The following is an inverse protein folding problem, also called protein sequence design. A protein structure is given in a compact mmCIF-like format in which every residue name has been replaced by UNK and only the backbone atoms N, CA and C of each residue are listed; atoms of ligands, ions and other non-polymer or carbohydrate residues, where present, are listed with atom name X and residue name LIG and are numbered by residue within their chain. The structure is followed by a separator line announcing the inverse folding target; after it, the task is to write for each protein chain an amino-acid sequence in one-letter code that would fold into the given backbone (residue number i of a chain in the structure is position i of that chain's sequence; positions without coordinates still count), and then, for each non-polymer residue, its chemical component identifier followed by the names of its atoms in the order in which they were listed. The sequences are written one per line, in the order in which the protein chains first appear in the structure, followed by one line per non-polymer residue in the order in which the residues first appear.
data_IF_276716121759
#
_entry.id   IF_276716121759
#
_cell.length_a   1.000
_cell.length_b   1.000
_cell.length_c   1.000
_cell.angle_alpha   90.00
_cell.angle_beta   90.00
_cell.angle_gamma   90.00
#
_symmetry.space_group_name_H-M   'P 1'
#
loop_
_entity.id
_entity.type
_entity.pdbx_description
1 polymer ?
#
# COMPACT_ATOMS: atom_id res chain seq x y z
N UNK A 1 -29.88 2.32 12.95
CA UNK A 1 -29.68 3.70 12.19
C UNK A 1 -28.97 4.74 11.87
N UNK A 2 -27.67 4.80 11.68
CA UNK A 2 -26.74 5.54 11.86
C UNK A 2 -26.69 6.87 10.92
N UNK A 3 -27.58 8.17 10.75
CA UNK A 3 -27.74 9.06 10.72
C UNK A 3 -26.50 10.03 10.71
N UNK A 4 -25.93 10.65 9.95
CA UNK A 4 -25.23 12.00 10.13
C UNK A 4 -25.83 12.64 9.21
N UNK A 5 -25.60 14.18 10.02
CA UNK A 5 -26.57 15.43 9.57
C UNK A 5 -25.01 16.26 9.39
N UNK A 6 -25.25 17.06 8.22
CA UNK A 6 -24.06 17.81 7.90
C UNK A 6 -22.41 17.42 7.15
N UNK A 7 -22.30 17.26 5.86
CA UNK A 7 -21.22 17.41 5.19
C UNK A 7 -20.91 15.40 4.71
N UNK A 8 -22.04 14.98 3.95
CA UNK A 8 -21.93 13.63 3.12
C UNK A 8 -20.67 12.40 3.86
N UNK A 9 -20.78 12.02 5.07
CA UNK A 9 -19.97 10.79 5.79
C UNK A 9 -20.22 9.50 5.25
N UNK A 10 -19.65 9.05 4.18
CA UNK A 10 -19.88 7.80 4.47
C UNK A 10 -19.10 7.19 5.20
N UNK A 11 -19.74 6.48 6.45
CA UNK A 11 -19.41 5.81 7.25
C UNK A 11 -19.75 4.27 6.92
N UNK A 12 -18.44 3.65 7.32
CA UNK A 12 -18.28 2.00 7.82
C UNK A 12 -18.54 1.45 9.01
N UNK A 13 -19.35 0.44 8.91
CA UNK A 13 -19.45 -0.38 10.23
C UNK A 13 -18.85 -1.84 9.91
N UNK A 14 -18.19 -2.22 10.97
CA UNK A 14 -17.10 -3.55 10.48
C UNK A 14 -17.89 -4.59 11.99
N UNK A 15 -17.88 -5.61 11.43
CA UNK A 15 -18.32 -6.62 12.42
C UNK A 15 -17.09 -7.53 13.02
N UNK A 16 -16.79 -7.24 14.02
CA UNK A 16 -15.63 -8.24 14.52
C UNK A 16 -15.84 -9.50 15.12
N UNK A 17 -14.79 -10.65 15.06
CA UNK A 17 -15.52 -11.91 15.87
C UNK A 17 -15.87 -11.98 17.11
N UNK A 18 -15.32 -11.23 17.78
CA UNK A 18 -16.03 -11.08 19.57
C UNK A 18 -17.18 -10.48 19.52
N UNK A 19 -17.62 -10.06 18.18
CA UNK A 19 -19.46 -9.22 18.50
C UNK A 19 -19.42 -8.13 18.63
N UNK A 20 -18.49 -7.17 18.69
CA UNK A 20 -18.21 -5.62 19.03
C UNK A 20 -18.06 -5.20 16.91
N UNK A 21 -18.79 -4.19 17.24
CA UNK A 21 -18.80 -3.31 16.14
C UNK A 21 -17.65 -2.22 16.22
N UNK A 22 -17.55 -2.00 15.05
CA UNK A 22 -16.07 -0.73 14.55
C UNK A 22 -16.81 0.08 13.83
N UNK A 23 -17.07 1.31 14.22
CA UNK A 23 -18.00 2.41 13.21
C UNK A 23 -16.78 3.48 12.97
N UNK A 24 -16.31 3.72 11.97
CA UNK A 24 -15.61 4.83 11.39
C UNK A 24 -16.07 5.24 10.27
N UNK A 25 -15.86 7.08 10.12
CA UNK A 25 -15.96 7.77 8.88
C UNK A 25 -14.86 8.65 8.99
N UNK A 26 -14.50 9.16 7.36
CA UNK A 26 -13.54 10.12 7.17
C UNK A 26 -14.63 11.94 7.01
N UNK A 27 -13.90 12.63 7.37
CA UNK A 27 -14.17 13.75 7.43
C UNK A 27 -13.17 14.98 6.71
N UNK A 28 -13.68 15.30 5.49
CA UNK A 28 -12.94 16.40 5.10
C UNK A 28 -13.29 18.05 5.38
N UNK A 29 -12.65 18.49 6.42
CA UNK A 29 -12.66 19.51 7.38
C UNK A 29 -12.21 20.76 6.06
N UNK A 30 -13.59 21.63 5.80
CA UNK A 30 -13.12 22.81 4.82
C UNK A 30 -13.19 24.13 5.61
N UNK A 31 -13.75 24.14 7.20
CA UNK A 31 -13.95 25.25 7.87
C UNK A 31 -12.67 25.39 9.02
N UNK A 32 -11.83 26.31 9.08
CA UNK A 32 -11.17 26.73 10.02
C UNK A 32 -11.48 27.22 11.15
N UNK A 33 -13.03 27.39 11.11
CA UNK A 33 -13.70 28.45 12.24
C UNK A 33 -14.55 27.54 13.20
N UNK A 34 -14.70 25.62 12.97
CA UNK A 34 -14.52 24.94 13.95
C UNK A 34 -13.79 24.00 14.65
N UNK A 35 -13.67 24.50 15.72
CA UNK A 35 -12.43 24.10 16.88
C UNK A 35 -12.57 22.90 17.09
N UNK A 36 -14.34 22.42 17.57
CA UNK A 36 -15.14 21.23 17.96
C UNK A 36 -14.98 20.27 17.23
N UNK A 37 -14.94 18.85 17.71
CA UNK A 37 -15.33 18.00 16.53
C UNK A 37 -15.94 17.25 18.25
N UNK A 38 -17.69 16.84 17.72
CA UNK A 38 -18.02 16.51 18.66
C UNK A 38 -18.89 14.84 18.01
N UNK A 39 -17.99 13.86 19.48
CA UNK A 39 -18.74 12.64 18.87
C UNK A 39 -20.07 12.28 19.99
N UNK A 40 -21.34 12.04 18.87
CA UNK A 40 -22.43 11.96 19.82
C UNK A 40 -23.29 10.75 19.88
N UNK A 41 -23.30 9.77 20.07
CA UNK A 41 -24.21 9.08 20.22
C UNK A 41 -25.54 8.94 20.65
N UNK A 42 -26.71 8.64 20.17
CA UNK A 42 -28.02 8.55 20.44
C UNK A 42 -28.72 7.24 20.12
N UNK A 43 -28.99 6.60 21.63
CA UNK A 43 -29.64 5.80 21.80
C UNK A 43 -31.68 5.95 21.87
N UNK A 44 -32.24 4.99 20.67
CA UNK A 44 -33.55 5.58 20.41
C UNK A 44 -34.12 3.84 21.57
N UNK A 45 -34.03 3.19 21.98
CA UNK A 45 -34.19 1.82 22.55
C UNK A 45 -33.77 1.65 24.32
N UNK A 46 -34.76 1.30 25.19
CA UNK A 46 -34.71 0.95 26.27
C UNK A 46 -33.70 0.17 26.57
N UNK A 47 -32.22 0.21 25.71
CA UNK A 47 -31.25 -0.93 25.76
C UNK A 47 -29.95 -0.03 26.56
N UNK A 48 -29.28 -1.25 26.60
CA UNK A 48 -27.19 -0.39 27.29
C UNK A 48 -26.76 -0.72 26.10
N UNK A 49 -26.20 0.25 25.62
CA UNK A 49 -25.15 0.17 24.73
C UNK A 49 -23.62 0.46 24.95
N UNK A 50 -22.52 -0.28 25.18
CA UNK A 50 -21.22 -0.37 25.05
C UNK A 50 -20.56 0.72 24.09
N UNK A 51 -19.98 1.72 24.84
CA UNK A 51 -18.46 2.40 23.73
C UNK A 51 -17.18 1.99 24.31
N UNK A 52 -16.53 1.90 23.16
CA UNK A 52 -15.12 1.71 23.81
C UNK A 52 -14.76 2.40 22.02
N UNK A 53 -12.92 2.83 23.09
CA UNK A 53 -12.21 3.39 21.94
C UNK A 53 -12.19 4.42 21.06
N UNK A 54 -12.90 5.63 21.25
CA UNK A 54 -12.36 6.72 20.52
C UNK A 54 -11.73 7.03 20.15
N UNK A 55 -11.37 6.90 19.11
CA UNK A 55 -10.10 7.81 18.08
C UNK A 55 -10.26 8.49 17.45
N UNK A 56 -9.67 9.97 17.51
CA UNK A 56 -9.85 10.63 16.04
C UNK A 56 -8.15 10.96 15.83
N UNK A 57 -7.59 10.65 14.24
CA UNK A 57 -6.62 10.60 13.45
C UNK A 57 -7.00 11.62 12.29
N UNK A 58 -5.81 12.25 12.14
CA UNK A 58 -5.34 12.61 10.29
C UNK A 58 -5.04 11.53 9.91
N UNK A 59 -5.71 11.01 8.48
CA UNK A 59 -5.52 10.38 7.77
C UNK A 59 -7.02 9.60 6.58
N UNK A 60 -6.92 9.26 5.59
CA UNK A 60 -7.87 8.79 4.71
C UNK A 60 -8.61 7.23 5.35
N UNK A 61 -8.34 6.90 5.94
CA UNK A 61 -8.76 5.81 6.95
C UNK A 61 -7.79 5.49 8.28
N UNK A 62 -8.75 4.65 9.28
CA UNK A 62 -8.78 4.32 10.68
C UNK A 62 -7.76 3.81 10.35
N UNK A 63 -6.43 3.60 11.78
CA UNK A 63 -5.15 3.01 11.54
C UNK A 63 -6.13 1.88 13.28
N UNK A 64 -4.80 1.18 13.74
CA UNK A 64 -5.52 0.35 14.62
C UNK A 64 -5.41 1.58 15.88
N UNK A 65 -6.34 0.92 16.79
CA UNK A 65 -6.35 2.01 18.11
C UNK A 65 -5.33 2.28 18.78
N UNK A 66 -5.11 3.38 19.60
CA UNK A 66 -3.90 3.92 20.29
C UNK A 66 -4.45 4.70 21.22
N UNK A 67 -4.31 3.70 22.56
CA UNK A 67 -4.74 4.42 23.65
C UNK A 67 -3.88 5.84 24.02
N UNK A 68 -4.84 6.90 24.57
CA UNK A 68 -4.49 8.10 24.60
C UNK A 68 -4.78 8.80 26.32
N UNK A 69 -4.26 9.18 27.02
CA UNK A 69 -4.15 9.10 28.11
C UNK A 69 -3.80 10.93 28.51
N UNK A 70 -4.68 12.00 28.74
CA UNK A 70 -4.23 13.41 28.54
C UNK A 70 -3.80 13.62 27.49
N UNK A 71 -3.20 13.21 26.58
CA UNK A 71 -2.77 13.83 25.65
C UNK A 71 -2.35 12.78 24.25
N UNK A 72 -2.23 13.85 22.97
CA UNK A 72 -2.04 13.28 21.70
C UNK A 72 -0.99 12.37 21.81
N UNK A 73 -0.98 10.80 20.75
CA UNK A 73 -0.07 10.25 20.55
C UNK A 73 0.46 9.80 18.86
N UNK A 74 1.19 9.92 19.01
CA UNK A 74 2.15 9.26 17.19
C UNK A 74 2.33 7.99 17.21
N UNK A 75 1.56 7.83 16.27
CA UNK A 75 2.27 6.38 15.99
C UNK A 75 3.17 6.39 15.54
N UNK A 76 4.49 5.47 15.63
CA UNK A 76 5.34 5.82 15.13
C UNK A 76 5.19 4.71 13.37
N UNK A 77 5.74 5.21 12.44
CA UNK A 77 5.57 4.40 10.94
C UNK A 77 6.20 3.21 11.22
N UNK A 78 5.09 2.18 10.17
CA UNK A 78 5.56 0.73 10.37
C UNK A 78 6.71 0.80 9.59
N UNK A 79 7.64 -0.43 10.17
CA UNK A 79 9.00 -0.89 9.61
C UNK A 79 8.93 -2.40 9.84
N UNK A 80 8.67 -2.54 8.86
CA UNK A 80 8.60 -4.19 8.01
C UNK A 80 9.69 -4.75 6.80
N UNK A 81 10.61 -5.08 7.01
CA UNK A 81 11.61 -5.31 6.55
C UNK A 81 12.67 -6.91 6.54
N UNK A 82 12.79 -7.44 5.50
CA UNK A 82 13.17 -8.89 5.49
C UNK A 82 14.96 -8.37 5.20
N UNK A 83 16.11 -8.81 5.86
CA UNK A 83 17.39 -8.52 5.79
C UNK A 83 18.42 -9.84 6.12
N UNK A 84 19.48 -9.97 5.92
CA UNK A 84 20.82 -10.77 6.05
C UNK A 84 20.29 -12.46 5.52
N UNK A 85 20.68 -13.00 6.70
CA UNK A 85 19.94 -14.58 5.89
C UNK A 85 18.33 -14.62 5.74
N UNK A 86 18.13 -14.19 6.70
CA UNK A 86 16.33 -14.10 6.28
C UNK A 86 15.95 -13.50 5.17
N UNK A 87 16.64 -13.02 4.46
CA UNK A 87 16.57 -12.84 3.02
C UNK A 87 17.18 -13.46 1.81
N UNK A 88 18.66 -13.83 2.00
CA UNK A 88 18.87 -14.72 1.16
C UNK A 88 18.64 -16.13 0.90
N UNK A 89 18.37 -16.98 2.02
CA UNK A 89 17.79 -17.90 1.86
C UNK A 89 16.97 -18.69 0.92
N UNK A 90 15.75 -17.48 0.74
CA UNK A 90 14.96 -17.52 -0.50
C UNK A 90 15.09 -16.58 -1.83
N UNK A 91 15.99 -15.62 -1.76
CA UNK A 91 16.05 -14.62 -2.89
C UNK A 91 16.77 -15.66 -4.06
N UNK A 92 16.17 -14.90 -5.30
CA UNK A 92 17.35 -15.49 -6.23
C UNK A 92 17.79 -14.29 -7.23
N UNK A 93 19.01 -14.19 -7.50
CA UNK A 93 19.51 -12.52 -8.00
C UNK A 93 19.31 -12.99 -9.60
N UNK A 94 19.11 -14.28 -10.16
CA UNK A 94 18.88 -14.60 -11.52
C UNK A 94 17.08 -14.22 -11.82
N UNK A 95 16.85 -14.70 -11.43
CA UNK A 95 14.61 -14.84 -11.10
C UNK A 95 13.99 -15.20 -10.47
N UNK A 96 13.05 -14.36 -10.86
CA UNK A 96 11.66 -14.31 -9.30
C UNK A 96 10.88 -13.78 -9.93
N UNK A 97 9.90 -13.97 -9.42
CA UNK A 97 8.81 -13.32 -9.37
C UNK A 97 7.96 -12.69 -8.01
N UNK A 98 6.99 -11.86 -7.90
CA UNK A 98 6.46 -11.32 -6.77
C UNK A 98 5.12 -10.77 -7.02
N UNK A 99 4.25 -11.63 -6.46
CA UNK A 99 2.73 -11.14 -6.33
C UNK A 99 2.36 -10.26 -5.40
N UNK A 100 1.58 -9.33 -5.28
CA UNK A 100 1.00 -8.75 -3.97
C UNK A 100 -0.55 -8.24 -4.53
N UNK A 101 -1.06 -8.42 -3.33
CA UNK A 101 -2.44 -7.96 -3.06
C UNK A 101 -2.42 -6.71 -2.02
N UNK A 102 -3.37 -5.70 -2.68
CA UNK A 102 -2.72 -4.52 -1.48
C UNK A 102 -4.45 -3.82 -2.01
N UNK A 103 -4.34 -2.46 -0.68
CA UNK A 103 -5.51 -1.65 -1.01
C UNK A 103 -4.80 -0.27 -0.67
N UNK A 104 -4.59 0.98 -1.43
CA UNK A 104 -4.24 1.90 -0.80
C UNK A 104 -4.43 3.19 -1.88
N UNK A 105 -4.67 4.22 -0.99
CA UNK A 105 -4.54 5.55 -1.83
C UNK A 105 -3.89 6.88 -1.32
N UNK A 106 -2.98 6.67 -2.42
CA UNK A 106 -2.17 8.04 -1.78
C UNK A 106 -2.80 9.49 -1.68
N UNK A 107 -2.25 10.02 -1.22
CA UNK A 107 -2.65 11.28 -0.76
C UNK A 107 -1.93 12.43 -2.15
N UNK A 108 -2.70 13.68 -2.68
CA UNK A 108 -2.83 14.60 -3.89
C UNK A 108 -1.10 14.89 -3.15
N UNK A 109 -0.05 15.24 -4.19
CA UNK A 109 0.80 15.88 -3.37
C UNK A 109 2.14 15.28 -2.72
N UNK A 110 2.14 14.33 -2.20
CA UNK A 110 3.22 13.17 -1.35
C UNK A 110 3.41 12.68 -2.71
N UNK A 111 4.72 12.42 -2.20
CA UNK A 111 5.72 11.42 -2.48
C UNK A 111 5.21 10.20 -3.46
N UNK A 112 6.19 9.42 -4.05
CA UNK A 112 6.36 7.94 -4.53
C UNK A 112 5.60 7.31 -2.88
N UNK A 113 4.89 6.38 -2.91
CA UNK A 113 4.46 5.58 -1.88
C UNK A 113 5.46 4.33 -2.19
N UNK A 114 5.90 3.30 -1.88
CA UNK A 114 6.09 1.70 -1.67
C UNK A 114 5.16 0.84 -1.49
N UNK A 115 4.88 0.01 -2.29
CA UNK A 115 3.99 -0.92 -1.92
C UNK A 115 4.73 -2.25 -0.75
N UNK A 116 5.97 -2.34 -2.11
CA UNK A 116 7.46 -3.13 -1.74
C UNK A 116 8.77 -2.66 -2.83
N UNK A 117 9.35 -2.91 -1.81
CA UNK A 117 11.02 -2.76 -2.55
C UNK A 117 11.82 -3.91 -2.18
N UNK A 118 12.49 -4.38 -3.10
CA UNK A 118 13.98 -4.97 -2.79
C UNK A 118 14.83 -4.62 -3.35
N UNK A 119 15.97 -4.31 -2.21
CA UNK A 119 16.66 -3.17 -2.80
C UNK A 119 18.26 -3.66 -1.87
N UNK A 120 19.26 -2.51 -1.76
CA UNK A 120 20.33 -2.60 -1.23
C UNK A 120 20.39 -1.93 -0.38
N UNK A 121 20.19 -2.19 1.06
CA UNK A 121 20.64 -1.67 2.40
C UNK A 121 19.92 -0.85 2.66
N UNK A 122 18.37 -1.11 2.43
CA UNK A 122 17.13 -0.32 2.01
C UNK A 122 17.63 1.29 1.72
N UNK A 123 18.44 1.23 0.42
CA UNK A 123 18.45 2.50 0.07
C UNK A 123 17.46 2.65 -1.32
N UNK A 124 17.23 3.65 -1.63
CA UNK A 124 16.10 3.98 -2.91
C UNK A 124 17.14 4.20 -4.22
N UNK A 125 16.36 4.00 -5.54
CA UNK A 125 17.04 4.41 -6.45
C UNK A 125 18.48 3.72 -7.36
N UNK A 126 19.30 3.32 -6.09
CA UNK A 126 20.50 2.51 -6.63
C UNK A 126 19.98 1.32 -7.56
N UNK A 127 20.09 0.59 -6.23
CA UNK A 127 19.92 -1.28 -6.71
C UNK A 127 18.47 -1.66 -6.36
N UNK A 128 17.41 -1.49 -7.16
CA UNK A 128 15.76 -1.67 -6.73
C UNK A 128 15.29 -2.34 -7.60
N UNK A 129 14.39 -3.32 -7.02
CA UNK A 129 13.10 -3.68 -7.49
C UNK A 129 11.56 -3.52 -7.05
N UNK A 130 11.13 -2.26 -7.41
CA UNK A 130 9.98 -1.73 -6.56
C UNK A 130 8.08 -1.58 -7.19
N UNK A 131 7.46 -1.92 -6.45
CA UNK A 131 5.90 -1.77 -7.14
C UNK A 131 5.77 -0.08 -5.94
N UNK A 132 5.77 0.61 -7.02
CA UNK A 132 4.56 1.87 -6.29
C UNK A 132 3.59 2.88 -6.42
N UNK A 133 3.02 3.42 -5.66
CA UNK A 133 1.87 3.91 -6.05
C UNK A 133 2.07 5.52 -5.62
N UNK A 134 1.20 6.25 -6.87
CA UNK A 134 1.58 7.44 -6.68
C UNK A 134 2.46 8.03 -7.81
N UNK A 135 2.38 7.43 -9.03
CA UNK A 135 3.58 7.78 -10.17
C UNK A 135 3.06 9.21 -10.72
N UNK A 136 3.97 9.88 -10.90
CA UNK A 136 4.22 11.35 -11.10
C UNK A 136 3.23 12.45 -10.48
N UNK A 137 3.01 11.81 -9.36
CA UNK A 137 1.89 13.10 -8.51
C UNK A 137 0.33 12.35 -8.41
N UNK A 138 0.67 11.33 -9.45
CA UNK A 138 -1.44 11.05 -9.73
C UNK A 138 -1.17 9.57 -8.50
N UNK A 139 -2.10 10.14 -7.64
CA UNK A 139 -2.56 9.28 -6.85
C UNK A 139 -3.65 8.24 -6.73
N UNK A 140 -3.54 7.73 -8.53
CA UNK A 140 -4.54 7.37 -9.22
C UNK A 140 -3.61 6.46 -9.61
N UNK A 141 -2.18 6.28 -9.52
CA UNK A 141 -1.72 5.55 -10.77
C UNK A 141 -0.69 4.47 -9.78
N UNK A 142 -0.39 3.46 -10.28
CA UNK A 142 0.69 2.61 -9.86
C UNK A 142 1.27 2.34 -10.61
N UNK A 143 2.91 1.99 -10.76
CA UNK A 143 3.49 1.02 -11.87
C UNK A 143 4.90 0.28 -10.99
N UNK A 144 5.71 -0.37 -11.85
CA UNK A 144 6.83 -1.12 -11.61
C UNK A 144 8.01 -0.44 -11.87
N UNK A 145 9.55 0.14 -11.21
CA UNK A 145 10.56 0.40 -11.83
C UNK A 145 11.28 -0.01 -10.88
N UNK A 146 12.37 -0.55 -11.95
CA UNK A 146 13.93 -1.30 -11.59
C UNK A 146 15.00 -0.10 -12.17
N UNK A 147 15.91 -0.20 -11.13
CA UNK A 147 17.12 0.78 -11.08
C UNK A 147 18.27 -0.59 -10.61
N UNK A 148 19.14 -0.41 -11.83
CA UNK A 148 20.45 -0.73 -12.34
C UNK A 148 21.69 0.35 -11.52
N UNK A 149 22.94 0.78 -10.97
CA UNK A 149 23.73 1.41 -10.53
C UNK A 149 23.12 2.54 -10.75
N UNK A 150 21.91 2.74 -9.89
CA UNK A 150 21.37 4.43 -10.17
C UNK A 150 20.46 4.98 -11.47
N UNK A 151 20.67 3.87 -12.12
CA UNK A 151 19.87 3.91 -13.79
C UNK A 151 18.30 3.34 -13.82
N UNK A 152 17.24 3.64 -13.73
CA UNK A 152 16.05 3.45 -14.48
C UNK A 152 16.39 2.62 -15.17
N UNK A 153 16.18 1.07 -15.34
CA UNK A 153 16.74 0.42 -16.49
C UNK A 153 14.98 -0.59 -16.83
N UNK A 154 14.25 0.13 -15.86
CA UNK A 154 12.75 -0.70 -16.28
C UNK A 154 11.74 1.06 -15.30
N UNK A 155 11.00 1.59 -16.09
CA UNK A 155 10.30 2.50 -15.69
C UNK A 155 8.73 2.38 -16.11
N UNK A 156 7.63 2.14 -15.93
CA UNK A 156 6.43 2.58 -16.21
C UNK A 156 5.24 3.76 -15.57
N UNK A 157 6.48 5.00 -15.21
CA UNK A 157 6.10 6.13 -14.61
C UNK A 157 6.04 7.14 -15.94
N UNK A 158 6.47 6.72 -16.88
CA UNK A 158 5.59 7.84 -17.75
C UNK A 158 4.23 8.28 -17.86
N UNK A 159 3.58 9.09 -18.24
CA UNK A 159 2.32 10.01 -19.01
C UNK A 159 1.48 8.57 -19.51
N UNK A 160 1.83 7.78 -20.00
CA UNK A 160 1.38 6.60 -20.56
C UNK A 160 1.69 5.45 -19.95
N UNK A 161 2.63 4.82 -19.02
CA UNK A 161 2.65 3.94 -18.73
C UNK A 161 2.32 3.17 -17.37
N UNK A 162 1.69 4.17 -16.44
CA UNK A 162 1.16 3.51 -15.49
C UNK A 162 0.08 3.08 -15.07
N UNK A 163 -0.34 1.16 -14.68
CA UNK A 163 -1.68 1.27 -13.99
C UNK A 163 -2.76 2.57 -13.59
N UNK A 164 -3.65 2.31 -14.13
CA UNK A 164 -4.81 3.54 -13.28
C UNK A 164 -5.72 2.54 -12.24
N UNK A 165 -5.54 3.32 -11.41
CA UNK A 165 -5.91 2.02 -10.15
C UNK A 165 -7.68 2.95 -9.62
N UNK A 166 -8.77 2.51 -9.20
CA UNK A 166 -9.77 3.12 -8.96
C UNK A 166 -9.68 3.20 -7.49
N UNK A 167 -9.68 4.37 -6.34
CA UNK A 167 -8.86 4.86 -5.68
C UNK A 167 -9.70 4.02 -4.12
N UNK A 168 -10.49 3.03 -4.48
CA UNK A 168 -10.71 2.45 -2.99
C UNK A 168 -11.28 0.91 -3.66
N UNK A 169 -10.16 0.29 -4.68
CA UNK A 169 -10.26 -0.87 -4.73
C UNK A 169 -9.13 -2.27 -4.60
N UNK A 170 -9.25 -3.10 -4.07
CA UNK A 170 -7.97 -3.54 -4.19
C UNK A 170 -7.47 -3.69 -5.08
N UNK A 171 -5.78 -3.87 -5.56
CA UNK A 171 -5.19 -4.29 -6.47
C UNK A 171 -3.96 -5.70 -6.47
N UNK A 172 -4.74 -6.41 -7.36
CA UNK A 172 -3.68 -7.47 -7.47
C UNK A 172 -2.69 -7.72 -8.40
N UNK A 173 -1.59 -7.43 -8.43
CA UNK A 173 -0.31 -7.29 -9.55
C UNK A 173 0.77 -8.25 -9.32
N UNK A 174 1.05 -8.60 -10.19
CA UNK A 174 2.46 -9.44 -10.20
C UNK A 174 3.43 -8.92 -11.04
N UNK A 175 4.70 -9.09 -10.70
CA UNK A 175 5.97 -8.86 -11.61
C UNK A 175 6.96 -10.17 -11.73
N UNK A 176 7.61 -10.51 -12.73
CA UNK A 176 8.74 -10.97 -12.60
C UNK A 176 9.62 -10.83 -13.46
N UNK A 177 11.00 -10.81 -13.08
CA UNK A 177 12.53 -10.63 -13.10
C UNK A 177 13.34 -11.33 -13.91
N UNK A 178 13.93 -11.30 -14.84
CA UNK A 178 15.10 -12.33 -15.50
C UNK A 178 15.73 -11.61 -16.57
N UNK A 179 17.19 -11.18 -16.34
CA UNK A 179 17.77 -11.01 -17.81
C UNK A 179 17.53 -11.19 -18.89
N UNK A 180 16.84 -9.59 -19.99
CA UNK A 180 15.98 -9.56 -20.96
C UNK A 180 15.01 -10.10 -21.05
N UNK A 181 14.28 -10.34 -20.02
CA UNK A 181 12.67 -11.13 -20.13
C UNK A 181 12.15 -10.80 -18.66
N UNK A 182 11.35 -9.63 -18.20
CA UNK A 182 10.84 -8.71 -17.55
C UNK A 182 9.18 -9.08 -18.03
N UNK A 183 8.37 -9.21 -16.84
CA UNK A 183 7.10 -8.77 -17.91
C UNK A 183 6.05 -8.47 -15.86
N UNK A 184 4.89 -7.56 -16.43
CA UNK A 184 4.27 -7.43 -15.38
C UNK A 184 2.55 -7.58 -15.41
N UNK A 185 1.67 -7.49 -14.89
CA UNK A 185 0.41 -7.35 -14.62
C UNK A 185 -0.59 -6.93 -13.64
N UNK A 186 -1.49 -6.52 -14.25
CA UNK A 186 -2.39 -5.75 -12.67
C UNK A 186 -3.58 -6.14 -13.13
N UNK A 187 -4.54 -6.68 -12.48
CA UNK A 187 -5.79 -6.96 -12.10
C UNK A 187 -6.84 -8.48 -13.49
N UNK A 188 -5.64 -9.54 -13.48
CA UNK A 188 -5.75 -10.28 -14.56
C UNK A 188 -5.76 -9.64 -15.98
N UNK A 189 -5.69 -8.39 -16.32
CA UNK A 189 -5.15 -7.89 -17.84
C UNK A 189 -3.88 -8.25 -18.38
N UNK A 190 -4.08 -7.45 -19.03
CA UNK A 190 -2.92 -7.85 -20.51
C UNK A 190 -1.43 -7.88 -19.97
N UNK A 191 -0.47 -8.80 -19.91
CA UNK A 191 0.86 -9.22 -19.65
C UNK A 191 1.36 -7.92 -20.52
N UNK A 192 2.21 -7.17 -19.83
CA UNK A 192 3.58 -6.33 -20.65
C UNK A 192 4.57 -7.09 -20.04
N UNK A 193 5.55 -7.67 -21.06
CA UNK A 193 6.49 -7.67 -21.46
C UNK A 193 7.81 -6.85 -21.52
N UNK A 194 8.63 -6.62 -21.17
CA UNK A 194 10.31 -5.83 -20.72
C UNK A 194 11.35 -6.57 -20.96
N UNK A 195 12.37 -5.99 -21.93
CA UNK A 195 13.38 -6.72 -22.29
C UNK A 195 14.41 -5.63 -21.52
N UNK A 196 15.05 -5.93 -19.90
CA UNK A 196 15.93 -5.00 -19.53
C UNK A 196 17.52 -5.55 -19.59
N UNK A 197 18.55 -4.79 -19.61
CA UNK A 197 19.43 -5.58 -19.78
C UNK A 197 20.24 -6.52 -18.62
N UNK A 198 19.69 -6.12 -17.50
CA UNK A 198 20.24 -6.68 -15.62
C UNK A 198 19.36 -7.39 -14.46
N UNK A 199 19.68 -7.73 -13.99
CA UNK A 199 18.97 -7.35 -12.33
C UNK A 199 19.37 -7.16 -11.47
N UNK A 200 18.93 -6.26 -10.85
CA UNK A 200 19.97 -5.43 -9.86
C UNK A 200 20.69 -6.10 -8.64
N UNK A 201 21.68 -5.90 -7.93
CA UNK A 201 21.97 -6.18 -6.99
C UNK A 201 21.87 -5.97 -5.95
N UNK A 202 20.81 -6.78 -5.24
CA UNK A 202 19.66 -6.71 -4.01
C UNK A 202 20.07 -7.54 -2.42
N UNK A 203 20.01 -7.10 -1.31
CA UNK A 203 20.00 -7.60 -0.18
C UNK A 203 18.70 -7.67 0.75
N UNK A 204 17.82 -6.38 0.55
CA UNK A 204 16.57 -6.57 1.53
C UNK A 204 15.28 -6.74 0.97
N UNK A 205 14.29 -6.70 1.26
CA UNK A 205 12.64 -6.45 1.15
C UNK A 205 12.41 -5.75 2.08
N UNK A 206 11.71 -4.32 2.18
CA UNK A 206 11.16 -3.22 2.76
C UNK A 206 10.13 -4.08 1.90
N UNK A 207 9.01 -3.66 3.10
CA UNK A 207 7.48 -3.70 2.44
C UNK A 207 6.56 -2.61 3.19
N UNK A 208 5.88 -2.13 2.53
CA UNK A 208 4.95 -1.07 2.78
C UNK A 208 5.75 0.48 2.51
N UNK A 209 7.45 0.64 2.22
CA UNK A 209 8.11 1.54 2.61
C UNK A 209 9.61 1.37 1.68
N UNK A 210 10.55 2.18 1.94
CA UNK A 210 12.07 2.20 1.58
C UNK A 210 12.78 2.98 2.33
N UNK A 211 14.04 2.02 3.31
CA UNK A 211 14.48 3.24 4.34
C UNK A 211 13.57 3.90 5.40
N UNK A 212 13.55 4.81 5.68
CA UNK A 212 13.15 5.67 6.33
C UNK A 212 11.83 6.36 6.10
N UNK A 213 11.24 6.09 4.41
CA UNK A 213 10.58 7.21 3.80
C UNK A 213 9.78 6.42 3.03
N UNK A 214 8.46 7.06 1.62
CA UNK A 214 7.80 6.59 1.10
C UNK A 214 6.95 5.41 2.00
N UNK A 215 6.33 5.73 2.76
CA UNK A 215 5.20 5.22 3.51
C UNK A 215 3.85 4.77 2.47
N UNK A 216 3.90 3.82 2.58
CA UNK A 216 2.34 3.26 1.98
C UNK A 216 1.27 3.81 2.88
N UNK A 217 0.58 4.13 2.23
CA UNK A 217 -0.55 4.33 2.69
C UNK A 217 -1.88 3.74 2.53
N UNK A 218 -1.82 2.66 3.12
CA UNK A 218 -2.94 1.34 2.84
C UNK A 218 -2.68 -0.04 3.26
N UNK A 219 -3.11 -1.01 2.97
CA UNK A 219 -3.12 -2.23 3.58
C UNK A 219 -2.71 -3.15 2.65
N UNK A 220 -1.48 -4.19 2.88
CA UNK A 220 -0.97 -5.05 1.65
C UNK A 220 -2.00 -6.28 3.00
N UNK A 221 -2.77 -6.67 1.98
CA UNK A 221 -3.29 -8.26 2.29
C UNK A 221 -2.07 -9.44 1.86
N UNK A 222 -1.73 -9.82 0.88
CA UNK A 222 -0.97 -10.57 0.43
C UNK A 222 0.42 -10.05 -0.10
N UNK A 223 1.52 -11.02 -0.02
CA UNK A 223 2.84 -11.01 -0.73
C UNK A 223 2.95 -12.01 -0.72
N UNK A 224 3.73 -12.52 -2.15
CA UNK A 224 4.22 -13.76 -2.53
C UNK A 224 5.01 -13.89 -2.91
N UNK A 225 6.34 -14.78 -2.77
CA UNK A 225 7.72 -14.55 -3.97
C UNK A 225 8.03 -15.82 -4.20
N UNK A 226 8.20 -15.95 -5.74
CA UNK A 226 8.26 -17.31 -6.13
C UNK A 226 9.82 -17.26 -6.86
N UNK A 227 10.97 -18.24 -6.52
CA UNK A 227 11.98 -18.65 -6.88
C UNK A 227 12.42 -18.84 -8.35
N UNK A 228 11.41 -18.07 -8.80
CA UNK A 228 11.31 -18.51 -10.62
C UNK A 228 10.70 -17.04 -11.43
N UNK A 229 11.25 -17.35 -12.39
CA UNK A 229 10.29 -16.56 -13.61
C UNK A 229 8.99 -17.08 -13.70
N UNK A 230 7.94 -16.96 -13.17
CA UNK A 230 6.09 -17.16 -13.37
C UNK A 230 6.20 -17.09 -15.18
N UNK A 231 5.62 -18.07 -15.93
CA UNK A 231 5.65 -17.76 -17.49
C UNK A 231 4.16 -16.24 -17.49
N UNK A 232 3.83 -15.97 -18.45
CA UNK A 232 2.53 -14.85 -18.51
C UNK A 232 1.43 -15.26 -18.09
N UNK A 233 1.04 -16.41 -18.11
CA UNK A 233 -0.18 -16.89 -17.72
C UNK A 233 -0.01 -17.59 -16.78
N UNK A 234 0.88 -17.59 -15.91
CA UNK A 234 0.82 -17.81 -14.66
C UNK A 234 0.59 -16.58 -14.25
N UNK A 235 1.19 -15.30 -14.48
CA UNK A 235 1.36 -14.22 -13.67
C UNK A 235 -0.32 -13.33 -13.73
N UNK A 236 -0.96 -13.86 -15.05
CA UNK A 236 -2.42 -13.42 -15.50
C UNK A 236 -3.24 -13.69 -15.01
N UNK A 237 -3.09 -15.35 -13.94
CA UNK A 237 -3.60 -16.06 -13.01
C UNK A 237 -3.84 -15.69 -12.14
N UNK A 238 -2.55 -15.75 -11.29
CA UNK A 238 -2.19 -15.00 -9.87
C UNK A 238 -3.40 -13.79 -9.63
N UNK A 239 -3.46 -13.07 -10.79
CA UNK A 239 -3.94 -11.09 -10.42
C UNK A 239 -5.65 -10.87 -11.08
N UNK A 240 -6.20 -12.37 -11.34
CA UNK A 240 -7.73 -12.62 -11.16
C UNK A 240 -8.54 -12.34 -10.30
#
# INVERSE_FOLDING_TARGET
MITGTSGGSNHTVVLYPNGWYRIYFTVTGTNALNTTLRFQVYTNATGITYLWGAQLEAGAFPTSYIPTIGSTRTRAADNASITGKNFSEWYRPDEGSVFVNYKGKSQEGTSYERIYSINLNSTNSVEEILLINNIGYNPDRIGYLVYDNSVAIQDTTGTTGGYVVASSSPVKTAMCYKTANYAYVFNGGTVITRNVAGVPTVNTLDIGRVGAGSQLNGTISQLLYYPKRLTNAQLQALTR
#
